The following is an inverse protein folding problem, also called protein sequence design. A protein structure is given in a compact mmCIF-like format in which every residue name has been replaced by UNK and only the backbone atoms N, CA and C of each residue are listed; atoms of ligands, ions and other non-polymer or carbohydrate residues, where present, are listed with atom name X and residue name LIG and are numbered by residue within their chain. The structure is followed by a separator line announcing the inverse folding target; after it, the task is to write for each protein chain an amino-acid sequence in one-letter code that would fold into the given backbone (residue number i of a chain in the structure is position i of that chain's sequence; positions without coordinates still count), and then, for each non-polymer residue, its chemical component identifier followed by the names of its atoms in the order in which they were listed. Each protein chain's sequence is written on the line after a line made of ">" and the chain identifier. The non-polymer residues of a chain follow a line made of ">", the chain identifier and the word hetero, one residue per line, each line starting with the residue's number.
data_IF_220251421118
#
_entry.id   IF_220251421118
#
_cell.length_a   1.000
_cell.length_b   1.000
_cell.length_c   1.000
_cell.angle_alpha   90.00
_cell.angle_beta   90.00
_cell.angle_gamma   90.00
#
_symmetry.space_group_name_H-M   'P 1'
#
loop_
_entity.id
_entity.type
_entity.pdbx_description
1 polymer ?
#
# COMPACT_ATOMS: atom_id res chain seq x y z
N UNK A 1 -6.49 42.68 24.69
CA UNK A 1 -5.84 41.25 24.99
C UNK A 1 -5.75 40.26 23.97
N UNK A 2 -5.05 40.52 23.44
CA UNK A 2 -4.78 39.13 21.92
C UNK A 2 -4.86 37.85 23.10
N UNK A 3 -5.82 36.97 22.87
CA UNK A 3 -5.89 35.67 23.23
C UNK A 3 -4.50 34.93 22.41
N UNK A 4 -3.84 34.23 22.74
CA UNK A 4 -2.51 33.62 21.77
C UNK A 4 -3.07 31.91 21.82
N UNK A 5 -3.20 31.88 19.80
CA UNK A 5 -3.55 30.79 19.73
C UNK A 5 -3.03 29.31 19.98
N UNK A 6 -4.05 28.10 20.16
CA UNK A 6 -3.34 27.22 21.02
C UNK A 6 -2.47 26.70 19.97
N UNK A 7 -1.40 26.28 20.53
CA UNK A 7 -0.06 25.62 19.59
C UNK A 7 -0.40 24.32 19.58
N UNK A 8 -0.09 23.80 17.92
CA UNK A 8 -0.38 23.06 17.34
C UNK A 8 0.49 21.42 18.09
N UNK A 9 -0.51 20.81 19.50
CA UNK A 9 0.54 19.56 19.55
C UNK A 9 0.83 18.93 18.20
N UNK A 10 2.47 19.30 18.23
CA UNK A 10 2.95 18.17 17.40
C UNK A 10 2.60 16.25 18.05
N UNK A 11 2.05 15.78 17.45
CA UNK A 11 1.96 14.35 17.98
C UNK A 11 3.55 13.75 17.76
N UNK A 12 3.75 13.50 18.70
CA UNK A 12 5.62 12.53 18.37
C UNK A 12 4.58 11.22 18.04
N UNK A 13 5.11 11.47 16.81
CA UNK A 13 4.72 9.81 16.22
C UNK A 13 6.16 9.12 16.44
N UNK A 14 5.97 8.25 17.21
CA UNK A 14 7.15 7.15 17.25
C UNK A 14 7.57 6.38 15.92
N UNK A 15 8.44 6.23 15.38
CA UNK A 15 9.04 5.42 14.08
C UNK A 15 7.97 4.07 14.12
N UNK A 16 7.42 3.28 12.78
CA UNK A 16 7.55 2.30 13.02
C UNK A 16 8.29 0.99 13.48
N UNK A 17 8.00 0.01 14.11
CA UNK A 17 8.84 -1.28 14.34
C UNK A 17 8.23 -2.19 13.44
N UNK A 18 8.76 -2.52 12.71
CA UNK A 18 8.92 -4.06 11.46
C UNK A 18 9.49 -5.15 12.17
N UNK A 19 8.57 -6.58 12.45
CA UNK A 19 8.97 -7.45 12.62
C UNK A 19 9.87 -8.60 11.18
N UNK A 20 11.11 -9.12 12.14
CA UNK A 20 11.57 -10.11 11.07
C UNK A 20 10.53 -10.94 10.24
N UNK A 21 10.16 -10.65 8.95
CA UNK A 21 9.74 -11.63 8.32
C UNK A 21 10.26 -13.11 8.57
N UNK A 22 10.82 -14.12 8.78
CA UNK A 22 11.46 -15.20 9.79
C UNK A 22 10.59 -15.51 10.73
N UNK A 23 9.50 -16.36 10.48
CA UNK A 23 8.86 -16.70 11.78
C UNK A 23 9.47 -17.49 12.96
N UNK A 24 10.81 -17.67 12.65
CA UNK A 24 12.01 -18.53 14.00
C UNK A 24 12.35 -17.18 14.21
N UNK A 25 12.52 -16.02 14.03
CA UNK A 25 13.02 -14.96 14.48
C UNK A 25 12.18 -13.98 15.17
N UNK A 26 11.73 -13.30 14.30
CA UNK A 26 10.82 -12.27 14.51
C UNK A 26 11.31 -11.12 14.93
N UNK A 27 12.69 -10.91 14.90
CA UNK A 27 13.29 -9.64 16.19
C UNK A 27 12.27 -8.08 14.89
N UNK A 28 12.34 -7.36 16.48
CA UNK A 28 11.96 -6.38 16.22
C UNK A 28 13.11 -5.12 15.73
N UNK A 29 12.32 -4.40 14.60
CA UNK A 29 13.35 -3.43 13.68
C UNK A 29 12.56 -1.87 13.96
N UNK A 30 13.74 -1.40 14.84
CA UNK A 30 12.58 0.28 14.58
C UNK A 30 13.01 1.01 13.71
N UNK A 31 12.31 1.99 13.47
CA UNK A 31 12.76 3.39 12.43
C UNK A 31 12.80 2.56 11.16
N UNK A 32 11.75 1.63 10.93
CA UNK A 32 11.74 0.87 9.31
C UNK A 32 11.54 1.53 8.30
N UNK A 33 10.95 3.03 8.24
CA UNK A 33 10.28 4.20 8.05
C UNK A 33 11.05 4.56 7.61
N UNK A 34 12.40 4.74 7.99
CA UNK A 34 13.39 6.17 7.82
C UNK A 34 14.47 5.50 6.60
N UNK A 35 15.01 6.66 5.87
CA UNK A 35 15.60 5.94 5.10
C UNK A 35 17.17 5.80 5.11
N UNK A 36 17.55 5.36 6.10
CA UNK A 36 18.29 4.72 6.92
C UNK A 36 18.49 3.67 7.43
N UNK A 37 17.15 2.46 7.71
CA UNK A 37 16.36 1.58 8.03
C UNK A 37 17.01 0.52 7.79
N UNK A 38 17.35 -0.21 8.46
CA UNK A 38 18.02 -1.76 7.99
C UNK A 38 17.62 -2.34 7.25
N UNK A 39 17.98 -2.90 6.06
CA UNK A 39 17.79 -3.73 4.67
C UNK A 39 17.79 -5.24 5.08
N UNK A 40 18.08 -5.47 6.11
CA UNK A 40 18.89 -7.11 6.28
C UNK A 40 18.03 -7.05 7.92
N UNK A 41 17.78 -8.54 8.43
CA UNK A 41 17.61 -8.16 10.04
C UNK A 41 19.09 -8.92 10.58
N UNK A 42 19.83 -7.99 11.28
CA UNK A 42 20.80 -8.01 12.20
C UNK A 42 21.02 -9.55 12.73
N UNK A 43 20.13 -10.32 13.20
CA UNK A 43 20.19 -11.42 14.22
C UNK A 43 20.27 -12.41 13.24
N UNK A 44 19.38 -12.53 12.19
CA UNK A 44 18.94 -13.62 11.43
C UNK A 44 19.59 -13.83 9.58
N UNK A 45 20.06 -12.39 9.28
CA UNK A 45 20.55 -11.92 7.96
C UNK A 45 19.04 -12.35 7.11
N UNK A 46 18.02 -12.24 8.04
CA UNK A 46 16.87 -12.12 6.86
C UNK A 46 16.53 -10.70 6.05
N UNK A 47 16.22 -10.68 4.68
CA UNK A 47 15.76 -9.49 4.31
C UNK A 47 14.58 -8.96 5.33
N UNK A 48 14.77 -7.86 5.84
CA UNK A 48 13.74 -7.04 5.94
C UNK A 48 12.22 -6.54 5.45
N UNK A 49 10.67 -7.20 5.25
CA UNK A 49 10.08 -7.31 3.90
C UNK A 49 9.55 -5.80 4.83
N UNK A 50 9.41 -4.81 3.33
CA UNK A 50 8.32 -3.40 3.49
C UNK A 50 7.37 -3.86 3.31
N UNK A 51 6.12 -4.23 3.30
CA UNK A 51 4.94 -4.88 2.95
C UNK A 51 4.11 -3.45 2.91
N UNK A 52 3.87 -2.87 1.96
CA UNK A 52 2.76 -1.67 2.12
C UNK A 52 1.82 -2.39 1.18
N UNK A 53 0.43 -1.98 1.70
CA UNK A 53 -0.91 -2.24 1.36
C UNK A 53 -1.54 -1.23 1.14
N UNK A 54 -2.49 -1.12 0.17
CA UNK A 54 -3.72 -0.64 0.27
C UNK A 54 -5.05 -0.98 0.59
N UNK A 55 -5.47 0.02 0.84
CA UNK A 55 -6.96 -0.48 1.59
C UNK A 55 -8.09 -0.02 0.37
N UNK A 56 -8.73 -1.53 0.52
CA UNK A 56 -9.93 -0.85 0.04
C UNK A 56 -11.66 -0.90 0.70
N UNK A 57 -12.65 -0.17 0.15
CA UNK A 57 -13.24 0.18 1.09
C UNK A 57 -13.72 1.66 1.32
N UNK A 58 -14.37 2.49 2.44
CA UNK A 58 -15.11 3.19 2.76
C UNK A 58 -13.92 4.35 3.58
N UNK A 59 -13.48 2.71 4.28
CA UNK A 59 -12.41 3.48 5.17
C UNK A 59 -11.54 4.22 5.05
N UNK A 60 -11.15 5.74 5.24
CA UNK A 60 -10.26 6.49 4.90
C UNK A 60 -9.45 6.84 6.20
N UNK A 61 -7.77 6.97 6.12
CA UNK A 61 -7.18 6.65 7.19
C UNK A 61 -6.27 8.28 7.38
N UNK A 62 -6.54 9.39 7.13
CA UNK A 62 -5.74 10.40 6.59
C UNK A 62 -5.65 11.32 8.05
N UNK A 63 -6.82 10.77 8.94
CA UNK A 63 -6.39 11.68 10.21
C UNK A 63 -5.46 10.79 11.65
N UNK A 64 -5.87 9.13 10.73
CA UNK A 64 -4.80 8.21 11.76
C UNK A 64 -3.32 8.24 11.29
N UNK A 65 -2.95 8.82 10.03
CA UNK A 65 -1.63 8.68 9.83
C UNK A 65 -0.32 8.64 11.24
N UNK A 66 0.20 7.73 10.80
CA UNK A 66 1.29 7.36 12.25
C UNK A 66 0.67 6.66 13.38
N UNK A 67 -0.66 6.34 13.52
CA UNK A 67 -1.13 5.15 14.22
C UNK A 67 -1.04 3.84 13.95
N UNK A 68 -1.17 2.77 14.70
CA UNK A 68 -1.19 1.69 14.66
C UNK A 68 -2.31 0.97 14.54
N UNK A 69 -3.07 -0.06 14.09
CA UNK A 69 -4.35 -0.33 13.81
C UNK A 69 -4.26 -1.76 13.80
N UNK A 70 -5.05 -2.46 14.71
CA UNK A 70 -5.13 -3.75 14.68
C UNK A 70 -4.47 -4.05 15.63
N UNK A 71 -3.02 -3.48 15.99
CA UNK A 71 -1.42 -3.99 16.38
C UNK A 71 -0.80 -4.72 15.57
N UNK A 72 -1.09 -4.63 14.22
CA UNK A 72 -0.36 -4.72 13.17
C UNK A 72 -0.28 -3.94 11.96
N UNK A 73 -0.91 -3.03 11.79
CA UNK A 73 -1.03 -2.21 10.54
C UNK A 73 -0.64 -0.47 10.73
N UNK A 74 0.52 -0.28 10.58
CA UNK A 74 1.08 1.16 10.77
C UNK A 74 0.56 1.94 9.18
N UNK A 75 -0.41 2.76 9.75
CA UNK A 75 -0.76 3.93 8.91
C UNK A 75 0.41 4.97 8.01
N UNK A 76 0.48 4.69 7.09
CA UNK A 76 1.47 5.54 6.19
C UNK A 76 0.49 7.13 5.43
N UNK A 77 -0.91 6.87 4.93
CA UNK A 77 -1.30 7.66 4.46
C UNK A 77 -2.55 7.17 4.10
N UNK A 78 -3.41 8.05 3.54
CA UNK A 78 -5.25 8.44 3.52
C UNK A 78 -5.58 6.70 3.89
N UNK A 79 -4.85 5.87 2.59
CA UNK A 79 -5.16 4.41 2.21
C UNK A 79 -4.19 3.32 2.17
N UNK A 80 -2.93 4.07 2.81
CA UNK A 80 -1.64 2.95 2.48
C UNK A 80 -1.05 2.79 3.86
N UNK A 81 -0.92 1.53 4.13
CA UNK A 81 -0.58 0.47 5.05
C UNK A 81 0.86 0.39 5.67
N UNK A 82 1.58 0.16 6.05
CA UNK A 82 2.84 -0.96 6.43
C UNK A 82 2.35 -2.10 7.11
N UNK A 83 2.98 -3.09 6.58
CA UNK A 83 2.55 -4.28 7.80
C UNK A 83 3.65 -4.37 8.39
N UNK A 84 3.65 -4.70 9.81
CA UNK A 84 4.28 -4.36 10.40
C UNK A 84 4.76 -5.84 11.21
N UNK A 85 3.48 -6.73 10.69
CA UNK A 85 3.95 -8.02 11.16
C UNK A 85 3.97 -9.32 9.78
N UNK A 86 5.01 -8.92 8.20
CA UNK A 86 4.65 -9.79 7.63
C UNK A 86 4.96 -11.16 7.41
N UNK A 87 5.76 -11.58 8.54
CA UNK A 87 6.25 -12.89 9.11
C UNK A 87 4.77 -13.72 9.67
N UNK A 88 3.44 -12.78 9.65
CA UNK A 88 2.54 -14.02 10.29
C UNK A 88 1.74 -13.81 9.20
N UNK A 89 0.61 -14.76 9.09
CA UNK A 89 -0.47 -14.87 8.32
C UNK A 89 -1.41 -13.79 8.97
N UNK A 90 -2.18 -12.67 7.92
CA UNK A 90 -3.13 -11.63 7.43
C UNK A 90 -4.45 -12.39 7.70
N UNK A 91 -5.12 -11.64 8.93
CA UNK A 91 -6.38 -12.10 8.96
C UNK A 91 -7.10 -12.28 7.63
N UNK A 92 -7.88 -13.64 7.26
CA UNK A 92 -8.43 -14.02 6.32
C UNK A 92 -9.91 -14.53 7.17
N UNK A 93 -10.97 -14.55 6.52
CA UNK A 93 -12.40 -15.09 6.81
C UNK A 93 -12.19 -16.82 6.88
N UNK A 94 -12.66 -17.29 7.60
CA UNK A 94 -13.07 -18.70 7.48
C UNK A 94 -13.85 -19.34 6.33
N UNK A 95 -13.00 -20.58 5.49
CA UNK A 95 -13.86 -21.14 4.48
C UNK A 95 -15.13 -21.01 4.23
N UNK A 96 -15.93 -21.42 5.70
CA UNK A 96 -17.11 -21.83 5.84
C UNK A 96 -18.13 -20.02 5.71
N UNK A 97 -17.31 -19.13 6.10
CA UNK A 97 -17.94 -17.74 5.79
C UNK A 97 -18.14 -17.11 4.34
N UNK A 98 -19.36 -16.71 3.57
CA UNK A 98 -19.91 -16.08 2.70
C UNK A 98 -18.48 -15.07 1.57
N UNK A 99 -17.48 -15.17 1.42
CA UNK A 99 -15.97 -13.91 0.42
C UNK A 99 -17.30 -13.00 0.22
N UNK A 100 -16.96 -11.65 0.57
CA UNK A 100 -17.21 -10.14 -0.02
C UNK A 100 -17.69 -10.48 -1.38
N UNK A 101 -18.31 -10.41 -2.28
CA UNK A 101 -18.14 -10.21 -3.36
C UNK A 101 -17.49 -9.46 -4.45
N UNK A 102 -17.00 -8.51 -3.71
CA UNK A 102 -15.90 -7.57 -4.10
C UNK A 102 -14.81 -8.38 -4.37
N UNK A 103 -14.39 -9.20 -3.67
CA UNK A 103 -13.19 -10.47 -3.93
C UNK A 103 -12.66 -10.84 -4.89
N UNK A 104 -14.05 -11.50 -5.60
CA UNK A 104 -14.55 -12.39 -6.91
C UNK A 104 -13.31 -11.63 -8.01
N UNK A 105 -13.68 -10.29 -8.34
CA UNK A 105 -12.71 -10.30 -9.90
C UNK A 105 -11.16 -10.33 -9.27
N UNK A 106 -11.09 -10.07 -7.86
CA UNK A 106 -9.59 -10.24 -7.15
C UNK A 106 -8.69 -11.28 -7.43
N UNK A 107 -10.08 -12.40 -7.25
CA UNK A 107 -9.05 -13.89 -7.17
C UNK A 107 -9.55 -14.89 -8.39
N UNK A 108 -10.02 -13.97 -9.23
CA UNK A 108 -10.25 -14.82 -10.69
C UNK A 108 -9.30 -14.51 -11.33
N UNK A 109 -8.43 -12.68 -11.37
CA UNK A 109 -7.73 -12.21 -11.77
C UNK A 109 -6.18 -12.40 -11.35
N UNK A 110 -5.86 -13.09 -9.97
CA UNK A 110 -5.31 -12.89 -9.77
C UNK A 110 -3.67 -13.48 -10.20
N UNK A 111 -4.04 -14.13 -11.50
CA UNK A 111 -3.07 -14.51 -12.92
C UNK A 111 -2.10 -13.52 -13.53
N UNK A 112 -3.05 -12.03 -14.08
CA UNK A 112 -2.64 -11.24 -14.53
C UNK A 112 -1.13 -10.07 -13.58
N UNK A 113 -1.19 -10.98 -13.01
CA UNK A 113 0.05 -10.40 -11.84
C UNK A 113 -0.13 -8.87 -11.50
N UNK A 114 1.30 -8.41 -11.53
CA UNK A 114 1.12 -6.94 -11.37
C UNK A 114 -0.32 -5.76 -11.57
N UNK A 115 -0.42 -6.67 -12.76
CA UNK A 115 -1.70 -5.37 -13.62
C UNK A 115 -3.01 -5.57 -12.73
N UNK A 116 -3.16 -6.61 -11.57
CA UNK A 116 -4.48 -6.75 -10.56
C UNK A 116 -3.53 -6.91 -9.38
N UNK A 117 -3.62 -6.17 -8.26
CA UNK A 117 -3.38 -6.20 -6.97
C UNK A 117 -4.05 -7.70 -6.83
N UNK A 118 -3.49 -8.20 -5.15
CA UNK A 118 -4.18 -9.28 -4.96
C UNK A 118 -4.28 -9.22 -3.37
N UNK A 119 -5.62 -9.47 -2.85
CA UNK A 119 -6.38 -10.08 -1.70
C UNK A 119 -5.21 -10.40 -0.98
N UNK A 120 -4.75 -8.81 -0.10
CA UNK A 120 -3.70 -9.94 0.98
C UNK A 120 -4.75 -10.40 2.72
N UNK A 121 -5.92 -10.00 2.62
CA UNK A 121 -6.53 -10.04 3.76
C UNK A 121 -7.42 -9.05 4.17
N UNK A 122 -8.28 -9.07 5.66
CA UNK A 122 -8.92 -8.12 6.06
C UNK A 122 -8.27 -7.31 6.95
N UNK A 123 -8.84 -6.26 7.56
CA UNK A 123 -8.34 -5.69 9.12
C UNK A 123 -9.27 -6.36 9.88
N UNK A 124 -10.58 -6.08 9.71
CA UNK A 124 -11.22 -7.01 10.84
C UNK A 124 -12.12 -7.57 10.35
N UNK A 125 -12.33 -8.86 11.13
CA UNK A 125 -13.68 -9.66 10.67
C UNK A 125 -14.94 -9.21 10.69
N UNK A 126 -15.32 -8.52 11.30
CA UNK A 126 -15.93 -7.30 11.98
C UNK A 126 -16.78 -6.67 10.42
N UNK A 127 -15.89 -6.18 9.91
CA UNK A 127 -16.41 -5.43 8.33
C UNK A 127 -15.15 -5.74 7.33
N UNK A 128 -16.44 -6.96 6.64
CA UNK A 128 -15.59 -7.76 5.47
C UNK A 128 -16.07 -6.59 4.30
N UNK A 129 -16.51 -5.71 4.15
CA UNK A 129 -15.73 -4.84 2.92
C UNK A 129 -15.01 -3.90 2.68
N UNK A 130 -14.18 -4.04 3.99
CA UNK A 130 -13.07 -3.06 4.30
C UNK A 130 -11.92 -4.02 4.17
N UNK A 131 -11.06 -4.13 2.87
CA UNK A 131 -9.80 -5.21 3.18
C UNK A 131 -8.85 -4.70 2.50
N UNK A 132 -7.58 -5.68 2.60
CA UNK A 132 -6.30 -4.97 2.24
C UNK A 132 -5.66 -5.81 0.76
N UNK A 133 -5.03 -4.70 -0.20
CA UNK A 133 -4.40 -5.41 -1.46
C UNK A 133 -2.77 -5.26 -1.17
N UNK A 134 -2.16 -6.42 -1.81
CA UNK A 134 -0.73 -6.29 -1.73
C UNK A 134 -0.67 -5.96 -3.66
N UNK A 135 0.44 -5.72 -3.58
CA UNK A 135 1.04 -5.30 -5.07
C UNK A 135 0.87 -4.43 -5.96
N UNK A 136 -0.21 -3.68 -4.80
CA UNK A 136 -0.40 -2.20 -5.34
C UNK A 136 0.47 -1.33 -5.82
N UNK A 137 0.10 -0.19 -6.92
CA UNK A 137 1.30 0.33 -7.50
C UNK A 137 1.29 1.77 -6.66
N UNK A 138 2.18 1.40 -5.63
CA UNK A 138 2.97 2.15 -4.35
C UNK A 138 3.98 2.01 -4.30
N UNK A 139 4.99 3.15 -4.57
CA UNK A 139 6.44 3.38 -4.58
C UNK A 139 6.55 4.02 -2.93
N UNK A 140 7.79 3.19 -2.92
CA UNK A 140 8.48 4.05 -1.27
C UNK A 140 9.66 5.02 -1.66
N UNK A 141 8.67 6.29 -1.23
CA UNK A 141 10.01 7.39 -1.93
C UNK A 141 11.31 7.62 -0.53
N UNK A 142 12.01 6.78 -1.10
CA UNK A 142 13.44 6.99 0.56
C UNK A 142 13.60 8.43 0.67
N UNK A 143 13.60 9.11 1.47
CA UNK A 143 13.89 10.62 1.64
C UNK A 143 15.16 10.64 1.53
N UNK A 144 15.98 11.40 0.61
CA UNK A 144 16.81 11.39 -0.12
C UNK A 144 18.11 11.98 1.03
N UNK A 145 19.15 11.02 1.39
CA UNK A 145 20.31 11.39 2.69
C UNK A 145 20.99 12.88 2.32
N UNK A 146 20.67 13.63 3.03
CA UNK A 146 21.70 14.80 3.39
C UNK A 146 21.15 16.22 2.72
N UNK A 147 20.51 16.85 3.78
CA UNK A 147 20.25 18.23 3.69
C UNK A 147 20.65 18.17 5.63
N UNK A 148 21.92 19.52 5.40
CA UNK A 148 22.04 19.62 6.48
C UNK A 148 21.55 20.11 7.51
N UNK A 149 20.86 20.10 8.17
CA UNK A 149 19.79 20.28 9.19
C UNK A 149 19.39 18.95 9.57
N UNK A 150 19.81 18.32 11.16
CA UNK A 150 19.94 17.26 11.36
C UNK A 150 18.27 16.81 11.74
N UNK A 151 17.26 16.81 10.28
CA UNK A 151 15.79 15.71 10.35
C UNK A 151 16.04 15.11 9.91
N UNK A 152 16.37 13.71 10.08
CA UNK A 152 16.00 12.66 8.93
C UNK A 152 14.34 12.50 8.56
N UNK A 153 13.98 13.04 7.13
CA UNK A 153 12.81 13.03 6.53
C UNK A 153 12.37 11.20 6.44
N UNK A 154 11.32 10.64 7.32
CA UNK A 154 10.93 9.62 7.29
C UNK A 154 10.59 9.45 5.58
N UNK A 155 11.01 7.95 5.33
CA UNK A 155 10.41 7.57 3.81
C UNK A 155 9.11 7.69 4.19
N UNK A 156 8.49 8.31 2.67
CA UNK A 156 7.46 8.16 2.42
C UNK A 156 6.56 7.04 1.65
N UNK A 157 5.39 6.47 1.99
CA UNK A 157 5.03 5.41 0.27
C UNK A 157 3.80 6.05 -0.07
N UNK A 158 4.12 6.40 -1.03
CA UNK A 158 2.90 7.14 -1.80
C UNK A 158 2.17 6.19 -3.22
N UNK A 159 1.09 6.59 -4.01
CA UNK A 159 0.73 6.20 -4.49
C UNK A 159 1.30 6.74 -6.11
N UNK A 160 1.78 5.86 -6.90
CA UNK A 160 2.45 6.38 -8.60
C UNK A 160 1.60 6.95 -9.02
N UNK A 161 2.00 8.13 -9.40
CA UNK A 161 1.03 8.93 -10.13
C UNK A 161 0.30 8.12 -11.46
N UNK A 162 -1.36 8.93 -11.77
CA UNK A 162 -1.95 8.34 -12.60
C UNK A 162 -1.04 8.60 -13.45
N UNK A 163 -1.73 7.62 -14.77
CA UNK A 163 -1.33 7.63 -16.51
C UNK A 163 -1.79 9.42 -16.98
N UNK A 164 -2.67 9.94 -16.40
CA UNK A 164 -2.92 11.22 -17.35
C UNK A 164 -1.95 12.14 -16.59
N UNK A 165 -1.39 12.03 -15.51
CA UNK A 165 -0.56 12.86 -15.22
C UNK A 165 0.93 13.01 -15.64
N UNK A 166 1.32 11.51 -15.56
CA UNK A 166 2.62 11.40 -16.41
C UNK A 166 2.58 11.03 -18.29
N UNK A 167 1.35 10.93 -18.60
CA UNK A 167 0.88 10.65 -20.03
C UNK A 167 1.71 12.27 -21.21
N UNK A 168 2.09 13.26 -20.34
CA UNK A 168 2.03 14.71 -21.68
C UNK A 168 3.65 14.25 -21.42
N UNK A 169 4.57 14.04 -19.92
CA UNK A 169 5.70 13.79 -20.40
C UNK A 169 6.68 12.56 -20.56
N UNK A 170 5.88 11.69 -21.00
CA UNK A 170 5.87 9.99 -21.31
C UNK A 170 6.88 10.12 -22.57
N UNK A 171 7.56 9.15 -22.67
CA UNK A 171 7.97 9.03 -24.48
C UNK A 171 6.95 8.21 -25.14
N UNK A 172 6.78 8.46 -26.67
CA UNK A 172 5.87 7.81 -27.20
C UNK A 172 5.57 6.58 -27.15
N UNK A 173 6.98 5.38 -26.97
CA UNK A 173 6.87 4.41 -26.77
C UNK A 173 6.43 3.95 -25.69
N UNK A 174 6.68 4.75 -24.48
CA UNK A 174 5.89 4.63 -22.92
C UNK A 174 4.52 4.70 -22.60
N UNK A 175 3.74 5.57 -23.77
CA UNK A 175 2.60 5.45 -23.89
C UNK A 175 2.17 4.24 -24.82
N UNK A 176 2.49 4.03 -25.42
CA UNK A 176 2.57 2.70 -26.43
C UNK A 176 1.86 1.79 -25.55
N UNK A 177 3.45 1.26 -24.52
CA UNK A 177 3.56 0.58 -24.32
C UNK A 177 1.75 0.43 -22.78
N UNK A 178 1.36 1.53 -22.37
CA UNK A 178 0.70 1.85 -21.26
C UNK A 178 -0.62 1.08 -22.20
N UNK A 179 -0.70 1.81 -23.26
CA UNK A 179 -2.93 1.43 -24.05
C UNK A 179 -1.99 -0.20 -24.02
N UNK A 180 -0.87 -0.68 -24.12
CA UNK A 180 -1.14 -2.33 -24.83
C UNK A 180 -1.37 -3.25 -23.58
N UNK A 181 -0.79 -2.80 -22.60
CA UNK A 181 -0.98 -2.80 -20.94
C UNK A 181 -2.56 -3.28 -20.56
N UNK A 182 -3.46 -1.75 -20.95
CA UNK A 182 -4.37 -2.03 -20.60
C UNK A 182 -5.31 -2.72 -21.82
N UNK A 183 -5.33 -2.67 -23.04
CA UNK A 183 -5.79 -3.42 -23.82
C UNK A 183 -5.74 -5.27 -23.44
N UNK A 184 -4.51 -5.52 -23.17
CA UNK A 184 -4.54 -6.83 -22.46
C UNK A 184 -5.38 -7.34 -21.42
N UNK A 185 -5.28 -6.27 -20.06
CA UNK A 185 -6.55 -6.75 -19.35
C UNK A 185 -8.00 -6.80 -19.72
N UNK A 186 -8.60 -5.65 -20.73
CA UNK A 186 -9.54 -4.92 -20.72
C UNK A 186 -9.97 -6.29 -21.05
N UNK A 187 -10.13 -7.47 -21.79
CA UNK A 187 -11.25 -8.34 -22.45
C UNK A 187 -11.17 -9.43 -20.76
N UNK A 188 -10.31 -9.66 -19.98
CA UNK A 188 -10.70 -9.94 -18.83
C UNK A 188 -11.36 -9.59 -17.43
N UNK A 189 -10.86 -8.03 -17.39
CA UNK A 189 -11.89 -7.47 -16.98
C UNK A 189 -13.55 -7.33 -17.22
N UNK A 190 -13.45 -7.08 -18.61
CA UNK A 190 -15.15 -7.42 -19.06
C UNK A 190 -15.86 -8.75 -18.57
N UNK A 191 -15.32 -9.89 -18.98
CA UNK A 191 -15.73 -11.09 -18.41
C UNK A 191 -16.03 -11.28 -17.04
N UNK A 192 -15.43 -9.88 -16.14
CA UNK A 192 -15.90 -9.89 -14.50
C UNK A 192 -16.77 -8.92 -14.31
N UNK A 193 -16.98 -8.64 -15.31
CA UNK A 193 -17.84 -7.66 -15.34
C UNK A 193 -17.47 -6.27 -14.89
N UNK A 194 -16.08 -6.03 -14.74
CA UNK A 194 -15.82 -4.78 -13.91
C UNK A 194 -14.39 -4.33 -15.21
N UNK A 195 -14.81 -3.72 -16.13
CA UNK A 195 -14.01 -3.02 -16.89
C UNK A 195 -14.06 -1.72 -17.23
N UNK A 196 -15.25 -1.42 -16.35
CA UNK A 196 -15.28 0.13 -16.08
C UNK A 196 -14.11 0.92 -15.36
N UNK A 197 -13.74 0.32 -14.95
CA UNK A 197 -12.54 1.03 -13.83
C UNK A 197 -11.23 1.06 -14.90
N UNK A 198 -11.53 0.24 -16.28
CA UNK A 198 -10.21 0.91 -17.16
C UNK A 198 -10.56 2.54 -17.74
N UNK A 199 -11.98 3.00 -17.53
CA UNK A 199 -12.34 4.37 -17.73
C UNK A 199 -12.23 5.60 -16.43
N UNK A 200 -11.34 4.94 -15.61
CA UNK A 200 -11.36 5.52 -13.88
C UNK A 200 -9.67 6.20 -14.39
N UNK A 201 -9.55 7.26 -14.75
CA UNK A 201 -8.40 8.22 -14.51
C UNK A 201 -7.54 7.36 -12.92
N UNK A 202 -7.80 7.78 -11.86
CA UNK A 202 -7.92 7.64 -10.23
C UNK A 202 -7.45 6.12 -10.50
N UNK A 203 -7.63 5.44 -11.13
CA UNK A 203 -7.16 4.06 -10.91
C UNK A 203 -6.06 3.75 -12.11
N UNK A 204 -5.97 4.44 -12.99
CA UNK A 204 -5.16 4.11 -13.56
C UNK A 204 -3.71 4.42 -13.38
N UNK A 205 -2.43 3.61 -13.43
CA UNK A 205 -1.05 3.98 -12.58
C UNK A 205 -0.23 3.40 -13.40
N UNK A 206 1.01 4.17 -13.35
CA UNK A 206 2.10 4.28 -14.41
C UNK A 206 3.07 3.00 -14.26
N UNK A 207 3.12 2.24 -13.11
CA UNK A 207 3.66 1.15 -12.95
C UNK A 207 3.00 -0.29 -13.60
N UNK A 208 1.93 -0.24 -13.49
CA UNK A 208 0.54 -0.88 -14.25
C UNK A 208 -0.74 -0.30 -14.29
N UNK A 209 -1.20 -0.42 -14.83
CA UNK A 209 -2.93 -0.47 -15.27
C UNK A 209 -4.39 -0.84 -13.81
N UNK A 210 -4.30 -0.36 -13.03
CA UNK A 210 -4.81 -0.34 -11.57
C UNK A 210 -6.35 -0.16 -12.19
N UNK A 211 -7.24 -1.27 -11.57
CA UNK A 211 -8.18 -1.20 -11.39
C UNK A 211 -8.90 -1.39 -10.17
N UNK A 212 -8.96 -0.54 -8.98
CA UNK A 212 -9.95 -0.47 -8.09
C UNK A 212 -11.53 -0.89 -8.63
N UNK A 213 -11.66 -1.95 -8.03
CA UNK A 213 -13.20 -1.96 -7.70
C UNK A 213 -13.76 -0.95 -6.71
#
# INVERSE_FOLDING_TARGET
>A
MLLPNPMAIASSTLPPTIHCANTRCQAPHTGAADAGADVVCQHCGTPLLRRYLWVVGNSRWTDSVGQLIQGRYWVVGDRILLDTQPGMLPVVPEVSATLPEAFEPYLHLFHYGSSVPKVYGLIDLADLNTFLLEDAPIQEILGGGSTSTGGSSPSHADLMPGIEQAWTAASPQRQLSWLWQIARIWGPLLREGVAQTLLEPELLRVMVVWCGF
#
